data_IF_369633504307
#
_entry.id   IF_369633504307
#
_cell.length_a   1.000
_cell.length_b   1.000
_cell.length_c   1.000
_cell.angle_alpha   90.00
_cell.angle_beta   90.00
_cell.angle_gamma   90.00
#
_symmetry.space_group_name_H-M   'P 1'
#
loop_
_entity.id
_entity.type
_entity.pdbx_description
1 polymer ?
#
# COMPACT_ATOMS: atom_id res chain seq x y z
N UNK A 1 68.98 63.60 -6.98
CA UNK A 1 68.12 63.34 -7.45
C UNK A 1 67.28 61.84 -7.00
N UNK A 2 66.73 61.67 -6.64
CA UNK A 2 65.89 60.56 -5.73
C UNK A 2 64.79 60.51 -6.11
N UNK A 3 64.21 59.31 -6.91
CA UNK A 3 62.80 59.56 -8.00
C UNK A 3 62.42 58.55 -6.40
N UNK A 4 61.42 58.37 -6.00
CA UNK A 4 60.41 57.54 -5.07
C UNK A 4 59.17 56.64 -5.90
N UNK A 5 59.60 55.51 -5.75
CA UNK A 5 58.28 54.69 -6.16
C UNK A 5 57.02 54.65 -4.98
N UNK A 6 55.89 54.60 -5.77
CA UNK A 6 54.93 54.41 -4.66
C UNK A 6 54.27 53.04 -4.84
N UNK A 7 54.64 52.00 -4.43
CA UNK A 7 53.70 50.65 -4.38
C UNK A 7 52.19 50.94 -3.82
N UNK A 8 51.19 50.49 -5.01
CA UNK A 8 49.54 50.80 -5.05
C UNK A 8 49.57 49.41 -4.69
N UNK A 9 48.98 49.18 -3.31
CA UNK A 9 48.62 47.79 -2.61
C UNK A 9 47.22 47.75 -2.80
N UNK A 10 47.02 47.20 -3.86
CA UNK A 10 45.12 46.50 -4.42
C UNK A 10 44.51 45.51 -3.45
N UNK A 11 43.40 45.71 -2.51
CA UNK A 11 42.82 44.88 -2.31
C UNK A 11 42.01 44.09 -2.73
N UNK A 12 42.19 43.47 -3.26
CA UNK A 12 40.91 42.19 -3.90
C UNK A 12 40.35 42.14 -2.67
N UNK A 13 38.75 42.22 -2.86
CA UNK A 13 37.81 41.76 -1.40
C UNK A 13 37.45 40.59 -2.20
N UNK A 14 37.16 39.31 -2.47
CA UNK A 14 36.63 37.97 -2.62
C UNK A 14 35.37 38.06 -1.82
N UNK A 15 34.58 38.37 -2.68
CA UNK A 15 32.26 38.40 -2.31
C UNK A 15 32.48 37.05 -2.45
N UNK A 16 32.41 35.85 -0.88
CA UNK A 16 32.32 34.74 -0.64
C UNK A 16 30.58 34.51 -1.23
N UNK A 17 29.40 34.56 -2.23
CA UNK A 17 28.35 34.23 -2.51
C UNK A 17 28.20 32.93 -1.65
N UNK A 18 27.63 33.12 -0.44
CA UNK A 18 26.82 31.89 -0.21
C UNK A 18 25.68 31.79 -0.41
N UNK A 19 25.77 30.53 -1.30
CA UNK A 19 24.07 30.12 -2.36
C UNK A 19 23.44 29.39 -0.74
N UNK A 20 22.87 30.14 0.28
CA UNK A 20 21.75 29.89 0.41
C UNK A 20 20.93 29.47 -0.17
N UNK A 21 20.92 27.70 0.19
CA UNK A 21 19.77 26.89 -0.94
C UNK A 21 18.44 27.69 0.25
N UNK A 22 17.16 28.00 -0.68
CA UNK A 22 16.29 28.62 -0.50
C UNK A 22 15.28 27.08 -0.05
N UNK A 23 14.38 26.88 1.21
CA UNK A 23 13.18 26.10 1.15
C UNK A 23 12.61 25.92 0.03
N UNK A 24 12.52 24.88 -0.42
CA UNK A 24 11.42 24.35 -1.78
C UNK A 24 10.42 24.89 -1.50
N UNK A 25 9.97 25.73 -2.12
CA UNK A 25 8.81 26.71 -2.19
C UNK A 25 7.46 25.66 -2.41
N UNK A 26 7.68 24.72 -3.31
CA UNK A 26 6.46 23.54 -3.50
C UNK A 26 6.18 22.84 -2.41
N UNK A 27 7.03 22.54 -1.38
CA UNK A 27 6.76 21.79 -0.57
C UNK A 27 5.49 22.56 0.68
N UNK A 28 5.85 24.02 0.66
CA UNK A 28 4.65 24.70 2.02
C UNK A 28 3.71 25.04 0.86
N UNK A 29 3.69 24.93 -0.64
CA UNK A 29 1.83 24.57 -0.78
C UNK A 29 1.37 23.85 -0.86
N UNK A 30 2.33 22.22 -0.99
CA UNK A 30 1.38 21.09 -1.10
C UNK A 30 0.84 20.98 0.52
N UNK A 31 1.99 21.70 1.57
CA UNK A 31 1.52 21.02 2.75
C UNK A 31 0.45 21.75 3.30
N UNK A 32 -0.30 23.39 2.31
CA UNK A 32 -1.27 23.79 2.83
C UNK A 32 -2.58 23.45 2.25
N UNK A 33 -2.13 22.78 0.91
CA UNK A 33 -3.52 22.15 0.45
C UNK A 33 -3.56 20.73 0.97
N UNK A 34 -2.97 19.94 1.72
CA UNK A 34 -2.91 18.84 2.37
C UNK A 34 -3.62 19.19 3.68
N UNK A 35 -3.43 20.57 4.38
CA UNK A 35 -4.50 20.66 5.35
C UNK A 35 -6.17 21.51 5.00
N UNK A 36 -6.24 22.09 3.70
CA UNK A 36 -7.70 22.36 3.63
C UNK A 36 -7.92 21.45 3.24
N UNK A 37 -7.58 19.77 3.08
CA UNK A 37 -8.37 18.75 2.62
C UNK A 37 -8.54 17.90 3.78
N UNK A 38 -8.26 18.25 4.90
CA UNK A 38 -8.38 17.23 6.09
C UNK A 38 -9.72 17.60 6.92
N UNK A 39 -10.44 16.80 6.83
CA UNK A 39 -12.06 16.97 7.89
C UNK A 39 -12.25 15.96 8.95
N UNK A 40 -13.55 16.44 9.77
CA UNK A 40 -13.37 15.89 10.99
C UNK A 40 -14.24 14.25 10.83
N UNK A 41 -14.38 13.54 11.61
CA UNK A 41 -14.57 11.87 11.49
C UNK A 41 -16.77 11.96 10.69
N UNK A 42 -17.26 13.25 11.22
CA UNK A 42 -18.42 13.16 10.41
C UNK A 42 -18.80 13.11 9.28
N UNK A 43 -18.03 14.46 8.77
CA UNK A 43 -17.94 14.52 7.19
C UNK A 43 -17.41 13.44 6.60
N UNK A 44 -15.87 12.96 7.36
CA UNK A 44 -15.20 11.93 6.13
C UNK A 44 -16.54 10.67 6.12
N UNK A 45 -16.99 10.02 7.10
CA UNK A 45 -18.23 9.40 7.30
C UNK A 45 -18.85 9.48 6.16
N UNK A 46 -19.33 10.49 6.27
CA UNK A 46 -20.81 10.55 4.68
C UNK A 46 -19.98 10.63 3.34
N UNK A 47 -18.62 11.02 3.47
CA UNK A 47 -18.14 11.35 2.22
C UNK A 47 -17.50 9.55 2.03
N UNK A 48 -17.32 8.61 2.26
CA UNK A 48 -16.69 7.08 2.13
C UNK A 48 -17.89 6.42 2.08
N UNK A 49 -19.17 7.49 2.34
CA UNK A 49 -20.32 6.37 1.43
C UNK A 49 -20.38 6.08 -0.46
N UNK A 50 -19.66 7.01 -0.77
CA UNK A 50 -19.93 7.23 -2.31
C UNK A 50 -19.59 5.84 -2.36
N UNK A 51 -20.13 5.34 -3.57
CA UNK A 51 -19.44 3.96 -4.37
C UNK A 51 -18.34 3.68 -4.89
N UNK A 52 -17.62 4.84 -5.08
CA UNK A 52 -16.47 5.00 -5.62
C UNK A 52 -15.16 5.52 -4.94
N UNK A 53 -15.30 5.92 -3.72
CA UNK A 53 -14.61 5.71 -2.20
C UNK A 53 -13.36 5.31 -2.24
N UNK A 54 -12.39 5.55 -2.49
CA UNK A 54 -11.23 4.96 -2.30
C UNK A 54 -10.71 5.35 -0.49
N UNK A 55 -10.88 4.29 0.46
CA UNK A 55 -10.17 4.55 1.35
C UNK A 55 -8.89 3.52 2.11
N UNK A 56 -8.01 4.61 2.41
CA UNK A 56 -6.90 3.87 2.48
C UNK A 56 -6.39 3.69 4.68
N UNK A 57 -6.13 3.13 4.42
CA UNK A 57 -4.95 3.10 5.84
C UNK A 57 -3.81 3.16 5.66
N UNK A 58 -2.81 3.78 6.20
CA UNK A 58 -1.51 3.86 6.15
C UNK A 58 -1.12 3.54 6.93
N UNK A 59 -1.79 3.02 8.34
CA UNK A 59 -0.64 2.02 9.57
C UNK A 59 -0.28 0.87 8.74
N UNK A 60 0.49 -0.32 9.63
CA UNK A 60 0.68 -1.39 9.54
C UNK A 60 -0.17 -2.41 9.55
N UNK A 61 0.56 -3.71 9.08
CA UNK A 61 -0.53 -4.70 8.95
C UNK A 61 -1.55 -5.06 10.18
N UNK A 62 -0.56 -5.05 11.52
CA UNK A 62 -1.22 -5.52 12.86
C UNK A 62 -2.10 -4.70 12.92
N UNK A 63 -1.73 -2.83 13.21
CA UNK A 63 -3.16 -2.06 13.57
C UNK A 63 -4.13 -2.34 12.51
N UNK A 64 -3.84 -2.62 11.25
CA UNK A 64 -5.33 -2.76 10.77
C UNK A 64 -6.15 -3.50 11.35
N UNK A 65 -5.60 -4.85 11.24
CA UNK A 65 -6.06 -6.04 11.46
C UNK A 65 -6.37 -5.83 13.41
N UNK A 66 -6.29 -5.10 13.89
CA UNK A 66 -6.70 -4.74 15.26
C UNK A 66 -8.08 -4.13 15.27
N UNK A 67 -8.33 -3.53 14.03
CA UNK A 67 -9.67 -3.16 13.45
C UNK A 67 -9.83 -1.88 12.67
N UNK A 68 -10.29 -1.66 11.81
CA UNK A 68 -9.94 -0.76 10.78
C UNK A 68 -11.55 -0.06 10.11
N UNK A 69 -11.48 0.97 9.65
CA UNK A 69 -12.93 1.55 8.78
C UNK A 69 -13.18 0.57 7.19
N UNK A 70 -14.80 0.38 7.49
CA UNK A 70 -14.98 -0.53 6.32
C UNK A 70 -14.52 -0.34 5.24
N UNK A 71 -14.17 -1.40 4.43
CA UNK A 71 -14.03 -1.56 3.14
C UNK A 71 -12.37 -0.92 3.33
N UNK A 72 -11.51 -0.25 4.12
CA UNK A 72 -10.39 0.25 3.75
C UNK A 72 -9.70 -0.77 2.91
N UNK A 73 -8.70 -0.27 2.26
CA UNK A 73 -7.31 -0.81 1.66
C UNK A 73 -6.38 -0.48 2.32
N UNK A 74 -5.69 -1.02 2.79
CA UNK A 74 -4.22 -0.74 3.39
C UNK A 74 -2.85 -0.75 3.08
N UNK A 75 -2.11 0.28 2.97
CA UNK A 75 -0.50 0.39 2.43
C UNK A 75 0.43 0.90 3.73
N UNK A 76 1.33 0.53 4.38
CA UNK A 76 2.06 0.93 5.25
C UNK A 76 3.00 2.13 5.19
N UNK A 77 2.34 3.27 5.47
CA UNK A 77 3.55 4.48 5.39
C UNK A 77 5.28 4.26 6.00
N UNK A 78 5.25 3.65 6.87
CA UNK A 78 6.55 3.28 8.08
C UNK A 78 7.34 2.24 6.81
N UNK A 79 6.94 1.85 5.86
CA UNK A 79 7.48 0.83 5.11
C UNK A 79 7.34 1.72 3.31
N UNK A 80 8.03 2.62 2.99
CA UNK A 80 8.33 3.18 1.56
C UNK A 80 8.48 2.11 0.57
N UNK A 81 8.62 0.61 0.34
CA UNK A 81 8.53 0.22 -0.60
C UNK A 81 7.06 -0.43 -0.69
N UNK A 82 6.58 -0.72 0.40
CA UNK A 82 5.35 -1.10 0.57
C UNK A 82 4.29 -0.46 -0.14
N UNK A 83 4.35 0.83 0.35
CA UNK A 83 3.11 1.85 -0.03
C UNK A 83 3.54 2.41 -0.99
N UNK A 84 4.64 2.74 -1.57
CA UNK A 84 4.57 3.08 -3.12
C UNK A 84 3.95 1.22 -3.78
N UNK A 85 4.51 0.31 -3.73
CA UNK A 85 4.20 -1.02 -4.40
C UNK A 85 2.43 -0.80 -4.40
N UNK A 86 1.58 -0.58 -3.42
CA UNK A 86 0.36 -0.83 -3.34
C UNK A 86 -0.30 0.24 -3.68
N UNK A 87 -0.18 1.71 -3.42
CA UNK A 87 -0.50 3.37 -3.98
C UNK A 87 -0.38 3.43 -5.39
N UNK A 88 0.37 2.37 -5.95
CA UNK A 88 0.56 2.57 -7.43
C UNK A 88 -0.52 1.80 -8.01
N UNK A 89 -1.49 1.34 -7.34
CA UNK A 89 -2.22 0.81 -7.99
C UNK A 89 -3.55 1.25 -7.58
N UNK A 90 -4.16 2.10 -6.96
CA UNK A 90 -4.95 3.00 -6.91
C UNK A 90 -5.09 3.93 -7.96
N UNK A 91 -7.03 4.16 -8.52
CA UNK A 91 -7.54 4.78 -9.03
C UNK A 91 -7.21 6.24 -8.94
N UNK A 92 -6.80 7.25 -9.83
CA UNK A 92 -6.28 8.60 -9.84
C UNK A 92 -7.23 9.21 -10.04
N UNK A 93 -8.42 8.47 -10.93
CA UNK A 93 -9.44 9.31 -11.13
C UNK A 93 -10.93 9.38 -10.05
N UNK A 94 -10.62 8.88 -8.92
CA UNK A 94 -11.07 8.63 -7.58
C UNK A 94 -10.82 9.18 -6.26
N UNK A 95 -11.21 9.85 -5.27
CA UNK A 95 -10.76 10.53 -4.67
C UNK A 95 -10.38 9.80 -3.45
N UNK A 96 -8.93 9.30 -2.72
CA UNK A 96 -8.53 8.79 -1.40
C UNK A 96 -8.75 9.57 -0.37
N UNK A 97 -9.59 8.65 0.48
CA UNK A 97 -10.19 9.20 2.04
C UNK A 97 -8.89 8.18 2.59
N UNK A 98 -8.13 9.34 3.42
CA UNK A 98 -6.95 8.17 3.77
C UNK A 98 -6.61 8.70 5.29
N UNK A 99 -6.64 7.68 6.44
CA UNK A 99 -6.31 7.83 7.55
C UNK A 99 -4.95 6.95 8.48
N UNK A 100 -4.49 7.58 9.24
CA UNK A 100 -3.63 6.56 10.58
C UNK A 100 -4.16 6.35 11.84
N UNK A 101 -3.64 6.17 12.73
CA UNK A 101 -3.64 5.80 14.15
C UNK A 101 -4.84 7.39 14.75
N UNK A 102 -3.45 8.43 14.84
CA UNK A 102 -3.69 9.87 15.18
C UNK A 102 -3.58 11.06 13.86
N UNK A 103 -3.55 10.43 12.75
CA UNK A 103 -3.36 11.65 11.73
C UNK A 103 -1.98 12.02 11.03
N UNK A 104 -0.75 12.18 12.06
CA UNK A 104 0.31 12.41 11.86
C UNK A 104 0.81 11.54 10.06
N UNK A 105 1.10 10.30 10.32
CA UNK A 105 1.31 9.69 9.50
C UNK A 105 0.55 9.49 7.92
N UNK A 106 -1.08 9.64 7.93
CA UNK A 106 -1.89 9.89 7.20
C UNK A 106 -1.35 11.02 6.95
N UNK A 107 -1.30 12.37 7.00
CA UNK A 107 -0.50 13.84 7.05
C UNK A 107 0.73 13.97 6.01
N UNK A 108 1.44 13.16 6.39
CA UNK A 108 2.65 13.36 5.45
C UNK A 108 1.93 12.34 4.21
N UNK A 109 1.92 10.86 4.07
CA UNK A 109 1.47 10.06 3.57
C UNK A 109 0.25 10.63 2.29
N UNK A 110 -0.76 12.03 2.81
CA UNK A 110 -1.34 12.91 1.81
C UNK A 110 -0.43 13.80 1.00
N UNK A 111 0.67 14.37 1.58
CA UNK A 111 1.16 15.45 0.81
C UNK A 111 1.88 14.40 -0.21
N UNK A 112 2.54 13.54 0.32
CA UNK A 112 3.20 12.64 -0.81
C UNK A 112 2.31 11.89 -2.38
N UNK A 113 1.15 11.85 -1.82
CA UNK A 113 0.18 11.27 -2.35
C UNK A 113 -0.39 12.52 -3.83
N UNK A 114 -0.70 13.33 -2.67
CA UNK A 114 -1.11 14.64 -3.58
C UNK A 114 0.34 15.17 -4.79
N UNK A 115 1.48 14.75 -4.76
CA UNK A 115 2.59 14.93 -5.32
C UNK A 115 2.56 13.94 -6.47
N UNK A 116 2.18 13.51 -6.32
CA UNK A 116 2.09 11.55 -6.84
C UNK A 116 0.45 11.80 -8.20
N UNK A 117 0.01 13.28 -7.83
CA UNK A 117 -1.04 13.49 -8.67
C UNK A 117 -2.47 12.59 -8.13
N UNK A 118 -2.57 12.41 -7.28
CA UNK A 118 -4.24 11.96 -6.12
C UNK A 118 -4.52 13.30 -5.69
N UNK A 119 -6.17 12.91 -5.89
CA UNK A 119 -6.72 14.34 -4.63
C UNK A 119 -7.21 13.09 -3.74
N UNK A 120 -6.73 13.84 -2.47
CA UNK A 120 -6.70 13.11 -1.51
C UNK A 120 -7.37 13.77 0.22
N UNK A 121 -8.15 13.23 0.63
CA UNK A 121 -8.75 13.97 1.77
C UNK A 121 -8.51 13.14 3.20
N UNK A 122 -7.75 13.62 3.78
CA UNK A 122 -7.42 13.41 5.70
C UNK A 122 -8.44 13.46 6.38
N UNK A 123 -8.48 12.20 7.47
CA UNK A 123 -9.25 11.63 8.46
C UNK A 123 -8.51 12.59 9.87
N UNK A 124 -8.90 14.30 10.02
CA UNK A 124 -8.58 14.69 11.41
C UNK A 124 -8.53 13.52 12.76
N UNK A 125 -7.39 13.48 12.94
CA UNK A 125 -7.32 12.60 14.49
C UNK A 125 -7.20 11.54 13.92
N UNK A 126 -7.10 10.90 12.91
CA UNK A 126 -7.31 9.46 12.90
C UNK A 126 -8.10 8.03 13.28
N UNK A 127 -7.95 7.50 13.38
CA UNK A 127 -8.84 6.24 13.70
C UNK A 127 -9.04 6.70 14.96
N UNK A 128 -8.60 7.03 15.84
CA UNK A 128 -8.76 7.34 17.37
C UNK A 128 -9.41 8.40 17.87
N UNK A 129 -9.70 9.23 16.60
CA UNK A 129 -11.14 10.46 16.76
C UNK A 129 -12.34 9.55 16.47
N UNK A 130 -12.08 8.72 14.87
CA UNK A 130 -12.63 8.03 14.60
C UNK A 130 -13.68 7.23 15.80
N UNK A 131 -13.14 6.33 16.54
CA UNK A 131 -13.67 5.39 18.03
C UNK A 131 -14.44 6.64 18.80
N UNK A 132 -13.53 7.36 19.21
CA UNK A 132 -13.92 8.19 20.01
C UNK A 132 -15.35 9.07 19.90
N UNK A 133 -15.52 9.07 18.20
CA UNK A 133 -16.98 9.27 18.03
C UNK A 133 -18.11 8.37 17.81
N UNK A 134 -17.23 7.19 18.33
CA UNK A 134 -18.28 6.03 18.34
C UNK A 134 -18.43 5.45 17.04
N UNK A 135 -17.79 5.55 15.83
CA UNK A 135 -17.73 5.05 14.48
C UNK A 135 -17.06 3.77 14.51
N UNK A 136 -18.17 3.03 13.62
CA UNK A 136 -17.79 1.54 13.67
C UNK A 136 -16.39 1.27 12.69
N UNK A 137 -16.09 0.28 13.05
CA UNK A 137 -14.65 -0.50 12.58
C UNK A 137 -14.83 -2.24 12.31
N UNK A 138 -14.17 -2.74 11.48
CA UNK A 138 -14.49 -3.62 11.06
C UNK A 138 -12.50 -4.84 11.99
N UNK A 139 -13.09 -6.13 11.79
CA UNK A 139 -11.50 -6.33 11.46
C UNK A 139 -10.88 -7.11 13.04
N UNK A 140 -11.94 -6.47 13.66
CA UNK A 140 -11.49 -6.18 15.35
C UNK A 140 -11.82 -7.92 15.78
N UNK A 141 -11.85 -9.01 15.30
CA UNK A 141 -12.02 -10.39 15.57
C UNK A 141 -11.71 -11.86 15.54
N UNK A 142 -11.32 -12.17 16.79
CA UNK A 142 -11.01 -13.82 16.42
C UNK A 142 -10.96 -14.33 15.45
N UNK A 143 -10.74 -14.19 14.13
CA UNK A 143 -10.37 -15.32 13.14
C UNK A 143 -9.38 -16.63 13.08
N UNK A 144 -10.11 -17.69 13.05
CA UNK A 144 -8.96 -18.61 13.18
C UNK A 144 -8.19 -18.77 12.34
N UNK A 145 -7.08 -18.56 12.23
CA UNK A 145 -5.72 -18.88 11.09
C UNK A 145 -5.67 -20.15 10.42
N UNK A 146 -5.50 -20.53 9.40
CA UNK A 146 -5.02 -21.88 8.76
C UNK A 146 -3.84 -22.05 9.13
N UNK A 147 -4.31 -23.37 10.03
CA UNK A 147 -3.11 -24.35 10.58
C UNK A 147 -2.33 -24.63 9.23
N UNK A 148 -0.57 -24.59 9.41
CA UNK A 148 0.03 -25.21 8.58
C UNK A 148 -0.49 -26.42 8.26
N UNK A 149 -0.53 -27.60 8.75
CA UNK A 149 -0.67 -29.01 8.58
C UNK A 149 -2.08 -29.16 7.78
N UNK A 150 -3.12 -28.46 7.70
CA UNK A 150 -4.14 -28.09 6.80
C UNK A 150 -3.78 -27.34 5.55
N UNK A 151 -3.15 -26.88 5.33
CA UNK A 151 -2.21 -25.56 4.37
C UNK A 151 -1.75 -26.76 3.67
N UNK A 152 -0.59 -27.74 4.42
CA UNK A 152 0.04 -29.01 3.40
C UNK A 152 -1.00 -29.75 3.04
N UNK A 153 -2.01 -30.69 3.91
CA UNK A 153 -3.16 -31.15 2.95
C UNK A 153 -3.76 -30.65 1.46
N UNK A 154 -4.42 -29.73 1.54
CA UNK A 154 -5.13 -28.92 0.47
C UNK A 154 -3.95 -28.43 -0.42
N UNK A 155 -2.65 -28.53 -0.26
CA UNK A 155 -1.65 -28.56 -1.97
C UNK A 155 -1.60 -29.72 -2.62
N UNK A 156 -2.12 -30.86 -1.63
CA UNK A 156 -1.77 -32.50 -2.38
C UNK A 156 -3.24 -32.56 -2.46
N UNK A 157 -3.88 -32.39 -2.18
CA UNK A 157 -5.55 -32.62 -2.91
C UNK A 157 -5.91 -32.55 -4.24
N UNK A 158 -5.54 -32.27 -4.88
CA UNK A 158 -5.51 -32.53 -6.49
C UNK A 158 -4.02 -32.49 -7.13
N UNK A 159 -3.98 -32.96 -8.52
CA UNK A 159 -2.69 -32.65 -9.30
C UNK A 159 -2.25 -31.39 -9.66
N UNK A 160 -3.11 -30.31 -9.78
CA UNK A 160 -2.67 -28.85 -9.83
C UNK A 160 -3.20 -28.40 -8.42
N UNK A 161 -2.93 -26.82 -7.70
CA UNK A 161 -3.28 -26.63 -6.42
C UNK A 161 -2.49 -25.12 -6.61
N UNK A 162 -3.29 -23.94 -7.18
CA UNK A 162 -3.10 -22.72 -7.12
C UNK A 162 -3.29 -22.07 -6.14
N UNK A 163 -2.32 -21.34 -4.99
CA UNK A 163 -2.63 -20.55 -4.44
C UNK A 163 -2.27 -19.40 -4.46
N UNK A 164 -3.16 -18.44 -3.93
CA UNK A 164 -3.29 -17.22 -3.92
C UNK A 164 -3.36 -16.52 -2.39
N UNK A 165 -2.05 -16.16 -2.53
CA UNK A 165 -1.97 -15.30 -0.96
C UNK A 165 -2.06 -13.97 -1.02
N UNK A 166 -3.09 -13.43 -0.53
CA UNK A 166 -3.82 -12.09 -0.90
C UNK A 166 -4.27 -11.73 -0.14
N UNK A 167 -5.02 -10.54 0.17
CA UNK A 167 -6.36 -9.90 0.87
C UNK A 167 -7.14 -8.83 0.70
N UNK A 168 -8.46 -8.65 0.55
CA UNK A 168 -9.40 -7.77 0.26
C UNK A 168 -8.90 -6.47 0.52
N UNK A 169 -7.90 -5.98 1.79
CA UNK A 169 -7.45 -4.74 1.66
C UNK A 169 -6.36 -4.14 0.68
N UNK A 170 -5.89 -5.79 0.14
CA UNK A 170 -4.73 -5.53 -0.72
C UNK A 170 -4.88 -4.96 -2.21
N UNK A 171 -4.25 -3.70 -2.17
CA UNK A 171 -5.11 -2.96 -3.88
C UNK A 171 -4.40 -3.77 -5.00
N UNK A 172 -3.25 -4.48 -5.04
CA UNK A 172 -2.46 -5.11 -6.40
C UNK A 172 -3.55 -6.14 -5.53
N UNK A 173 -4.10 -7.12 -4.83
CA UNK A 173 -4.70 -7.97 -4.66
C UNK A 173 -6.05 -7.68 -5.41
N UNK A 174 -6.50 -6.76 -5.09
CA UNK A 174 -8.12 -6.29 -5.88
C UNK A 174 -7.98 -6.33 -7.25
N UNK A 175 -7.04 -5.88 -7.77
CA UNK A 175 -6.24 -5.93 -9.31
C UNK A 175 -6.45 -6.78 -9.56
N UNK A 176 -6.23 -8.51 -9.31
CA UNK A 176 -6.03 -9.69 -9.87
C UNK A 176 -7.49 -10.17 -9.80
N UNK A 177 -8.24 -10.04 -8.90
CA UNK A 177 -9.49 -10.15 -9.14
C UNK A 177 -10.26 -10.87 -10.24
N UNK A 178 -10.64 -9.98 -10.80
CA UNK A 178 -10.86 -10.30 -12.54
C UNK A 178 -10.29 -11.05 -13.60
N UNK A 179 -8.94 -11.26 -13.16
CA UNK A 179 -8.04 -12.38 -14.12
C UNK A 179 -8.03 -13.84 -13.28
N UNK A 180 -7.70 -13.84 -11.44
CA UNK A 180 -8.21 -14.94 -11.08
C UNK A 180 -9.68 -15.69 -10.95
N UNK A 181 -10.72 -14.46 -11.26
CA UNK A 181 -11.89 -15.43 -11.65
C UNK A 181 -12.32 -15.76 -12.99
N UNK A 182 -11.48 -15.26 -14.14
CA UNK A 182 -11.73 -16.15 -15.34
C UNK A 182 -10.87 -17.20 -15.57
N UNK A 183 -9.82 -17.04 -14.02
CA UNK A 183 -8.87 -18.58 -14.90
C UNK A 183 -9.57 -19.36 -13.92
N UNK A 184 -10.79 -19.31 -12.58
CA UNK A 184 -11.80 -19.94 -12.26
C UNK A 184 -12.78 -20.47 -13.25
N UNK A 185 -13.23 -19.65 -14.16
CA UNK A 185 -14.41 -19.84 -14.68
C UNK A 185 -14.10 -20.82 -15.81
N UNK A 186 -12.85 -20.07 -16.54
CA UNK A 186 -12.16 -21.03 -17.87
C UNK A 186 -10.76 -21.43 -17.39
N UNK A 187 -10.63 -22.21 -16.69
CA UNK A 187 -9.41 -22.84 -16.58
C UNK A 187 -8.03 -23.49 -17.51
N UNK A 188 -7.17 -23.16 -17.43
CA UNK A 188 -6.32 -24.21 -18.71
C UNK A 188 -6.00 -25.25 -18.25
N UNK A 189 -6.09 -25.97 -17.18
CA UNK A 189 -6.74 -27.19 -16.61
C UNK A 189 -7.32 -26.93 -15.76
N UNK A 190 -7.41 -28.59 -14.67
CA UNK A 190 -8.46 -28.57 -13.83
C UNK A 190 -7.65 -27.98 -12.64
N UNK A 191 -8.09 -26.98 -11.96
CA UNK A 191 -7.05 -27.31 -10.52
C UNK A 191 -7.61 -26.74 -9.27
N UNK A 192 -7.39 -27.11 -8.07
CA UNK A 192 -8.27 -26.59 -7.17
C UNK A 192 -7.50 -25.28 -6.69
N UNK A 193 -8.18 -24.26 -6.69
CA UNK A 193 -7.66 -22.94 -6.04
C UNK A 193 -8.09 -22.72 -4.55
N UNK A 194 -6.52 -22.21 -3.78
CA UNK A 194 -6.39 -22.26 -2.50
C UNK A 194 -6.12 -20.82 -1.96
N UNK A 195 -7.34 -19.73 -1.56
CA UNK A 195 -7.69 -18.47 -1.15
C UNK A 195 -6.37 -18.74 0.26
N UNK A 196 -5.18 -17.79 0.64
CA UNK A 196 -4.42 -17.80 1.71
C UNK A 196 -4.83 -16.53 1.92
N UNK A 197 -5.08 -15.88 3.35
CA UNK A 197 -5.37 -14.60 3.91
C UNK A 197 -3.98 -13.79 4.21
N UNK A 198 -3.41 -12.87 3.60
CA UNK A 198 -1.71 -12.44 4.18
C UNK A 198 -2.25 -11.47 4.90
N UNK A 199 -2.82 -11.48 5.82
CA UNK A 199 -3.23 -10.30 6.80
C UNK A 199 -3.56 -11.46 7.80
N UNK A 200 -3.52 -12.63 7.97
CA UNK A 200 -4.21 -13.78 9.20
C UNK A 200 -3.35 -15.07 9.19
N UNK A 201 -3.16 -16.00 8.28
CA UNK A 201 -2.95 -16.75 7.88
C UNK A 201 -1.29 -16.93 8.38
N UNK A 202 -0.50 -15.83 8.82
CA UNK A 202 1.04 -15.40 9.02
C UNK A 202 1.67 -16.79 9.05
N UNK A 203 1.41 -17.98 9.50
CA UNK A 203 1.72 -19.14 9.62
C UNK A 203 2.54 -20.01 8.56
N UNK A 204 1.30 -20.25 7.80
CA UNK A 204 1.38 -20.49 6.06
C UNK A 204 2.22 -19.23 5.49
N UNK A 205 1.91 -17.71 5.78
CA UNK A 205 2.90 -17.33 5.22
C UNK A 205 4.09 -17.15 4.91
N UNK A 206 4.80 -17.61 6.23
CA UNK A 206 6.03 -17.62 6.28
C UNK A 206 6.83 -19.34 6.24
N UNK A 207 5.32 -20.23 6.26
CA UNK A 207 6.26 -21.37 5.87
C UNK A 207 6.54 -21.32 4.52
N UNK A 208 5.61 -20.79 3.74
CA UNK A 208 5.95 -20.25 1.79
C UNK A 208 6.58 -19.81 2.02
N UNK A 209 7.10 -18.65 2.56
CA UNK A 209 8.12 -17.49 2.19
C UNK A 209 7.50 -16.80 1.38
N UNK A 210 6.46 -16.45 2.02
CA UNK A 210 5.66 -15.42 0.87
C UNK A 210 5.35 -14.06 1.37
N UNK A 211 6.42 -13.07 1.20
CA UNK A 211 6.67 -11.46 2.09
C UNK A 211 6.04 -10.55 2.04
N UNK A 212 5.36 -10.71 0.19
CA UNK A 212 4.79 -9.26 -0.60
C UNK A 212 2.89 -10.13 -1.00
N UNK A 213 2.14 -9.44 -1.38
CA UNK A 213 1.29 -9.63 -1.65
C UNK A 213 0.67 -9.21 -3.13
N UNK A 214 -0.20 -9.54 -3.87
CA UNK A 214 -0.53 -11.21 -3.48
C UNK A 214 1.30 -11.80 -4.31
N UNK A 215 0.89 -13.04 -3.52
CA UNK A 215 1.85 -14.11 -4.24
C UNK A 215 1.36 -15.01 -4.43
N UNK A 216 1.13 -15.57 -5.75
CA UNK A 216 0.66 -16.69 -6.55
C UNK A 216 1.68 -17.80 -6.70
N UNK A 217 0.95 -19.10 -6.34
CA UNK A 217 2.37 -20.28 -5.89
C UNK A 217 1.15 -21.67 -6.72
N UNK A 218 1.73 -21.82 -7.98
CA UNK A 218 1.12 -23.20 -8.28
C UNK A 218 1.80 -24.48 -7.63
N UNK A 219 1.38 -24.99 -7.07
CA UNK A 219 1.70 -26.42 -6.92
C UNK A 219 1.05 -27.51 -7.76
N UNK A 220 1.81 -28.60 -8.30
CA UNK A 220 1.67 -29.62 -8.87
C UNK A 220 2.09 -30.75 -8.15
N UNK A 221 1.31 -32.14 -7.29
CA UNK A 221 1.10 -33.25 -6.58
C UNK A 221 2.18 -32.31 -5.62
N UNK A 222 1.32 -31.51 -5.24
CA UNK A 222 2.17 -30.62 -3.62
C UNK A 222 3.55 -30.61 -4.06
N UNK A 223 4.11 -30.22 -5.09
CA UNK A 223 5.39 -29.86 -5.10
C UNK A 223 4.85 -28.29 -5.99
N UNK A 224 5.89 -27.62 -5.51
CA UNK A 224 6.02 -25.87 -5.88
C UNK A 224 6.45 -26.01 -7.48
N UNK A 225 5.88 -25.74 -8.22
CA UNK A 225 6.33 -25.79 -9.84
C UNK A 225 6.37 -24.27 -10.27
N UNK A 226 5.87 -23.51 -9.78
CA UNK A 226 5.97 -21.69 -10.21
C UNK A 226 5.33 -21.39 -9.01
N UNK A 227 6.12 -19.81 -9.19
CA UNK A 227 5.59 -18.53 -8.22
C UNK A 227 5.55 -17.74 -8.93
N UNK A 228 4.69 -16.43 -8.72
CA UNK A 228 4.86 -15.17 -9.31
C UNK A 228 4.32 -14.26 -7.59
N UNK A 229 5.23 -12.63 -7.48
CA UNK A 229 5.06 -12.18 -7.01
C UNK A 229 3.89 -10.73 -7.21
N UNK A 230 3.26 -10.08 -7.20
CA UNK A 230 2.55 -8.92 -7.66
C UNK A 230 1.45 -8.76 -8.78
N UNK A 231 1.38 -8.00 -9.22
CA UNK A 231 0.43 -8.00 -10.30
C UNK A 231 0.72 -8.78 -11.52
N UNK A 232 0.08 -10.20 -11.90
CA UNK A 232 0.11 -11.00 -12.92
C UNK A 232 -0.71 -11.34 -13.78
N UNK A 233 -0.19 -11.22 -15.13
CA UNK A 233 -1.10 -10.84 -16.65
C UNK A 233 -1.75 -12.91 -16.61
N UNK A 234 -2.85 -12.88 -17.18
CA UNK A 234 -3.44 -13.96 -17.15
C UNK A 234 -2.33 -15.24 -18.26
N UNK A 235 -1.73 -14.53 -18.88
CA UNK A 235 -0.95 -15.64 -19.90
C UNK A 235 0.36 -16.12 -18.75
N UNK A 236 0.50 -15.22 -17.53
CA UNK A 236 1.66 -15.88 -16.82
C UNK A 236 1.27 -17.24 -16.65
N UNK A 237 -0.19 -17.31 -16.03
CA UNK A 237 -0.70 -18.33 -15.63
C UNK A 237 -0.81 -19.38 -16.42
N UNK A 238 -1.53 -19.29 -17.54
CA UNK A 238 -1.53 -20.06 -18.57
C UNK A 238 0.03 -21.30 -19.05
N UNK A 239 1.00 -20.15 -19.00
CA UNK A 239 2.44 -21.05 -19.20
C UNK A 239 2.77 -21.41 -18.12
N UNK A 240 2.18 -21.08 -16.67
CA UNK A 240 2.58 -22.26 -15.64
C UNK A 240 1.79 -23.57 -15.63
N UNK A 241 1.04 -23.48 -16.24
CA UNK A 241 0.33 -25.25 -16.66
C UNK A 241 0.65 -25.91 -18.05
N UNK A 242 2.22 -25.22 -18.14
CA UNK A 242 2.43 -25.78 -19.06
C UNK A 242 1.85 -25.66 -20.62
N UNK A 243 1.46 -25.07 -20.68
CA UNK A 243 0.49 -24.30 -22.22
C UNK A 243 0.85 -23.55 -22.96
#
# INVERSE_FOLDING_TARGET
>A
MKLKCLASLLFLTTTIISCAQQPNQKNSTDQKMAMDLTVDAVKFSKAITAPDAQILDVRTAGEFQSGHIANALQANWLDPKEFKNRTQHLDKTKTIYIYCQSGGRSASAQTALIQAGFTVVNLEGGISNWRMQSMPVEGAGDRVQMRVVDFEKLIQSNEYVLVEIGALWCPPCRKMQPIVDALKQAPPKPFYFLAVDGGQDMDVMKTVKADDLPTFILYKNGIEVWRKVGVTPKDDFVKAFGL
#
